data_IF_652042308505
#
_entry.id   IF_652042308505
#
_cell.length_a   1.000
_cell.length_b   1.000
_cell.length_c   1.000
_cell.angle_alpha   90.00
_cell.angle_beta   90.00
_cell.angle_gamma   90.00
#
_symmetry.space_group_name_H-M   'P 1'
#
loop_
_entity.id
_entity.type
_entity.pdbx_description
1 polymer ?
#
# COMPACT_ATOMS: atom_id res chain seq x y z
N UNK A 1 -8.17 -5.22 15.09
CA UNK A 1 -8.17 -3.41 15.08
C UNK A 1 -8.27 -2.61 14.32
N UNK A 2 -9.19 -2.34 13.69
CA UNK A 2 -9.36 -1.30 12.27
C UNK A 2 -8.66 -0.36 12.80
N UNK A 3 -7.56 -0.48 11.80
CA UNK A 3 -6.57 0.90 11.74
C UNK A 3 -6.97 1.59 10.28
N UNK A 4 -7.15 3.26 10.76
CA UNK A 4 -7.63 3.98 9.58
C UNK A 4 -6.32 4.32 8.93
N UNK A 5 -5.91 4.65 7.27
CA UNK A 5 -4.75 5.40 7.09
C UNK A 5 -4.89 6.84 7.90
N UNK A 6 -5.66 7.42 8.13
CA UNK A 6 -5.32 8.58 9.64
C UNK A 6 -5.02 8.26 10.57
N UNK A 7 -5.71 7.65 10.92
CA UNK A 7 -5.09 7.09 12.00
C UNK A 7 -2.85 6.57 12.23
N UNK A 8 -3.04 5.68 11.20
CA UNK A 8 -1.35 5.48 10.84
C UNK A 8 -0.53 6.70 10.87
N UNK A 9 -0.93 7.78 9.67
CA UNK A 9 -0.64 8.75 9.24
C UNK A 9 0.28 9.51 10.97
N UNK A 10 -1.22 10.02 11.72
CA UNK A 10 -0.53 10.52 12.31
C UNK A 10 0.41 9.98 13.35
N UNK A 11 0.42 8.23 13.50
CA UNK A 11 1.31 7.84 14.42
C UNK A 11 2.36 8.09 13.99
N UNK A 12 2.70 7.76 12.70
CA UNK A 12 3.99 7.81 12.50
C UNK A 12 4.67 8.67 11.70
N UNK A 13 3.63 9.94 11.82
CA UNK A 13 4.39 11.17 11.11
C UNK A 13 5.13 11.52 12.51
N UNK A 14 4.78 11.04 13.60
CA UNK A 14 6.19 11.62 15.12
C UNK A 14 7.21 11.03 15.26
N UNK A 15 7.13 9.77 14.40
CA UNK A 15 8.28 8.54 14.00
C UNK A 15 9.64 9.46 13.00
N UNK A 16 10.26 10.56 13.31
CA UNK A 16 11.09 11.12 12.28
C UNK A 16 12.12 10.61 11.86
N UNK A 17 12.63 9.57 12.86
CA UNK A 17 13.89 8.61 12.27
C UNK A 17 13.37 7.41 11.08
N UNK A 18 12.40 7.35 11.08
CA UNK A 18 11.29 6.26 10.62
C UNK A 18 11.88 6.12 8.95
N UNK A 19 12.94 5.37 8.63
CA UNK A 19 13.14 5.59 7.10
C UNK A 19 12.54 3.95 6.42
N UNK A 20 11.94 3.01 7.07
CA UNK A 20 11.45 2.23 6.42
C UNK A 20 10.42 1.65 7.02
N UNK A 21 9.27 1.17 6.06
CA UNK A 21 8.01 1.00 6.79
C UNK A 21 7.19 -0.51 5.90
N UNK A 22 6.75 -1.60 6.27
CA UNK A 22 6.16 -2.43 5.71
C UNK A 22 4.80 -2.63 6.11
N UNK A 23 3.48 -2.49 5.65
CA UNK A 23 2.64 -2.69 5.51
C UNK A 23 1.55 -3.57 5.21
N UNK A 24 1.08 -4.74 6.25
CA UNK A 24 0.40 -5.62 5.44
C UNK A 24 -0.92 -5.26 6.33
N UNK A 25 -2.07 -5.61 5.59
CA UNK A 25 -3.34 -5.53 6.04
C UNK A 25 -4.51 -6.28 4.60
N UNK A 26 -5.10 -6.42 5.44
CA UNK A 26 -6.29 -7.45 4.50
C UNK A 26 -7.57 -5.99 4.68
N UNK A 27 -8.68 -6.59 3.51
CA UNK A 27 -10.27 -5.62 3.39
C UNK A 27 -10.48 -4.54 4.47
N UNK A 28 -11.15 -4.29 3.48
CA UNK A 28 -11.81 -2.97 4.43
C UNK A 28 -10.93 -1.55 5.10
N UNK A 29 -9.99 -1.58 4.65
CA UNK A 29 -8.82 -0.56 5.28
C UNK A 29 -8.73 0.92 3.93
N UNK A 30 -8.30 2.41 4.37
CA UNK A 30 -8.57 2.88 3.25
C UNK A 30 -7.20 3.13 3.24
N UNK A 31 -6.77 2.01 3.10
CA UNK A 31 -4.62 1.79 3.13
C UNK A 31 -4.69 1.38 1.71
N UNK A 32 -5.60 0.78 0.91
CA UNK A 32 -5.28 0.12 -0.47
C UNK A 32 -5.93 1.94 -1.66
N UNK A 33 -4.57 3.32 -1.16
CA UNK A 33 -4.51 3.79 -2.22
C UNK A 33 -3.28 3.97 -2.21
N UNK A 34 -2.63 4.36 -3.54
CA UNK A 34 -0.80 4.25 -3.91
C UNK A 34 -1.17 6.00 -3.72
N UNK A 35 -1.86 6.89 -4.13
CA UNK A 35 -1.62 8.10 -3.93
C UNK A 35 -2.05 9.09 -2.76
N UNK A 36 -2.23 7.96 -1.74
CA UNK A 36 -2.45 8.67 -0.23
C UNK A 36 -0.77 8.08 0.19
N UNK A 37 -0.66 7.10 0.00
CA UNK A 37 0.78 6.64 0.22
C UNK A 37 1.97 7.41 -0.06
N UNK A 38 1.69 7.47 -1.70
CA UNK A 38 2.81 8.75 -2.11
C UNK A 38 2.91 10.12 -1.35
N UNK A 39 1.63 10.54 -1.20
CA UNK A 39 1.46 11.90 -0.51
C UNK A 39 1.94 11.34 1.17
N UNK A 40 1.69 10.60 2.07
CA UNK A 40 2.71 10.79 3.05
C UNK A 40 4.04 10.63 2.73
N UNK A 41 4.53 9.60 1.83
CA UNK A 41 5.88 8.99 1.92
C UNK A 41 6.49 10.23 1.22
N UNK A 42 6.45 11.64 0.37
CA UNK A 42 6.72 12.72 0.37
C UNK A 42 7.25 13.79 1.40
N UNK A 43 6.02 13.51 2.53
CA UNK A 43 5.87 14.35 4.01
C UNK A 43 7.17 13.89 4.89
N UNK A 44 7.74 12.75 4.02
CA UNK A 44 8.56 11.61 5.53
C UNK A 44 9.62 11.18 5.14
N UNK A 45 10.67 10.67 5.81
CA UNK A 45 11.98 10.20 5.73
C UNK A 45 12.20 8.39 5.06
N UNK A 46 10.89 8.40 4.63
CA UNK A 46 10.79 6.69 4.33
C UNK A 46 11.45 6.71 3.16
N UNK A 47 12.55 5.66 2.80
CA UNK A 47 13.47 5.39 1.74
C UNK A 47 12.62 3.72 1.26
N UNK A 48 12.10 3.18 2.18
CA UNK A 48 11.41 1.82 2.10
C UNK A 48 10.43 1.61 2.31
N UNK A 49 9.56 1.06 1.28
CA UNK A 49 8.05 1.22 1.67
C UNK A 49 7.85 -0.34 0.69
N UNK A 50 7.22 -1.21 1.81
CA UNK A 50 6.94 -2.09 0.97
C UNK A 50 5.32 -2.60 1.60
N UNK A 51 4.47 -3.40 1.05
CA UNK A 51 3.32 -3.48 1.25
C UNK A 51 2.91 -4.86 0.68
N UNK A 52 1.77 -5.45 1.83
CA UNK A 52 1.13 -7.15 1.33
C UNK A 52 -0.41 -6.70 1.60
N UNK A 53 -1.01 -6.61 0.41
CA UNK A 53 -2.43 -5.95 0.46
C UNK A 53 -3.55 -7.52 0.18
N UNK A 54 -3.92 -7.87 1.11
CA UNK A 54 -5.17 -9.02 1.00
C UNK A 54 -5.99 -8.67 0.64
N UNK A 55 -6.89 -8.41 -0.79
CA UNK A 55 -8.18 -7.96 -0.73
C UNK A 55 -9.60 -9.11 -0.64
N UNK A 56 -10.26 -8.96 0.27
CA UNK A 56 -11.42 -10.03 -0.44
C UNK A 56 -12.86 -9.44 -0.96
N UNK A 57 -13.26 -10.37 -1.36
CA UNK A 57 -14.32 -10.49 -2.52
C UNK A 57 -14.83 -9.16 -3.35
N UNK A 58 -13.90 -9.20 -4.21
CA UNK A 58 -13.36 -8.46 -5.30
C UNK A 58 -14.77 -7.78 -6.37
N UNK A 59 -15.98 -7.01 -5.89
CA UNK A 59 -16.31 -6.18 -6.74
C UNK A 59 -15.39 -4.80 -6.53
N UNK A 60 -14.28 -4.96 -6.13
CA UNK A 60 -13.60 -3.37 -6.65
C UNK A 60 -12.89 -4.08 -7.36
N UNK A 61 -12.38 -3.32 -8.70
CA UNK A 61 -11.54 -3.47 -9.59
C UNK A 61 -10.34 -2.74 -9.26
N UNK A 62 -9.37 -4.28 -9.00
CA UNK A 62 -7.90 -4.44 -8.84
C UNK A 62 -7.12 -3.60 -9.97
N UNK A 63 -7.90 -3.68 -10.76
CA UNK A 63 -6.74 -2.50 -11.74
C UNK A 63 -6.85 -1.48 -11.37
N UNK A 64 -7.94 -0.59 -10.71
CA UNK A 64 -7.91 0.77 -10.11
C UNK A 64 -6.92 0.74 -9.25
N UNK A 65 -7.03 -0.24 -8.10
CA UNK A 65 -6.32 0.00 -7.09
C UNK A 65 -4.25 -0.68 -7.48
N UNK A 66 -4.33 -1.23 -8.33
CA UNK A 66 -2.78 -1.74 -8.98
C UNK A 66 -2.02 -0.23 -9.85
N UNK A 67 -3.44 0.62 -10.82
CA UNK A 67 -2.89 1.82 -11.11
C UNK A 67 -2.80 2.97 -10.08
N UNK A 68 -3.06 2.98 -9.00
CA UNK A 68 -2.79 4.06 -8.28
C UNK A 68 -1.46 3.64 -7.68
N UNK A 69 -0.94 2.45 -7.57
CA UNK A 69 0.43 2.14 -6.96
C UNK A 69 1.11 1.58 -8.51
N UNK A 70 0.98 2.56 -9.29
CA UNK A 70 1.58 2.37 -10.76
C UNK A 70 2.02 3.65 -11.30
N UNK A 71 2.26 4.50 -10.60
CA UNK A 71 2.56 5.97 -11.09
C UNK A 71 3.86 6.06 -11.22
N UNK A 72 4.18 7.11 -12.20
CA UNK A 72 6.04 7.27 -12.09
C UNK A 72 6.86 7.22 -10.81
N UNK A 73 6.06 7.85 -9.49
CA UNK A 73 6.99 8.14 -8.25
C UNK A 73 7.09 6.56 -7.95
N UNK A 74 6.34 5.27 -7.49
CA UNK A 74 6.33 4.73 -7.83
C UNK A 74 7.64 3.51 -8.49
N UNK A 75 7.32 3.74 -9.57
CA UNK A 75 8.04 2.79 -10.88
C UNK A 75 9.23 3.00 -11.05
N UNK A 76 9.80 4.56 -11.11
CA UNK A 76 11.02 5.27 -11.51
C UNK A 76 11.56 5.97 -10.23
N UNK A 77 10.62 6.28 -9.47
CA UNK A 77 11.44 7.52 -8.56
C UNK A 77 11.99 7.09 -7.23
N UNK A 78 11.41 5.93 -7.11
CA UNK A 78 11.01 4.77 -6.01
C UNK A 78 11.33 3.39 -6.09
N UNK A 79 11.51 2.95 -7.49
CA UNK A 79 11.71 1.42 -7.91
C UNK A 79 11.00 0.66 -7.46
N UNK A 80 10.04 1.02 -6.60
CA UNK A 80 9.35 -0.02 -6.29
C UNK A 80 8.11 -0.48 -7.43
N UNK A 81 8.33 -2.07 -7.76
CA UNK A 81 7.41 -2.45 -8.38
C UNK A 81 6.14 -3.26 -7.72
N UNK A 82 4.81 -3.54 -8.65
CA UNK A 82 3.90 -3.73 -7.87
C UNK A 82 3.54 -5.07 -8.02
N UNK A 83 3.63 -6.22 -7.97
CA UNK A 83 2.83 -7.46 -8.38
C UNK A 83 1.16 -7.51 -7.63
N UNK A 84 0.55 -8.49 -8.06
CA UNK A 84 -0.70 -9.17 -7.72
C UNK A 84 -0.83 -10.56 -7.84
N UNK A 85 -1.74 -11.36 -7.40
CA UNK A 85 -2.07 -12.69 -7.47
C UNK A 85 -3.66 -12.84 -6.81
N UNK A 86 -3.89 -13.74 -7.85
CA UNK A 86 -5.57 -14.25 -7.12
C UNK A 86 -5.39 -15.32 -7.19
N UNK A 87 -6.02 -15.66 -5.58
CA UNK A 87 -6.57 -17.23 -5.19
C UNK A 87 -8.17 -17.31 -5.57
N UNK A 88 -7.95 -17.85 -6.30
CA UNK A 88 -9.16 -18.24 -6.65
C UNK A 88 -9.79 -19.55 -5.79
N UNK A 89 -9.64 -20.44 -4.58
CA UNK A 89 -9.96 -21.33 -4.03
C UNK A 89 -10.47 -20.57 -2.71
N UNK A 90 -10.13 -19.25 -2.51
CA UNK A 90 -10.34 -18.43 -1.22
C UNK A 90 -11.33 -17.47 -1.64
N UNK A 91 -11.46 -17.19 -2.99
CA UNK A 91 -11.45 -15.57 -3.35
C UNK A 91 -11.06 -14.76 -3.49
N UNK A 92 -9.81 -14.34 -3.10
CA UNK A 92 -8.90 -13.32 -2.63
C UNK A 92 -8.15 -13.03 -3.40
N UNK A 93 -7.87 -11.68 -3.42
CA UNK A 93 -6.68 -11.00 -4.85
C UNK A 93 -5.68 -10.14 -2.92
N UNK A 94 -4.04 -10.37 -3.56
CA UNK A 94 -3.11 -10.02 -3.13
C UNK A 94 -2.55 -9.31 -3.85
N UNK A 95 -2.55 -8.35 -3.25
CA UNK A 95 -1.57 -6.73 -3.88
C UNK A 95 -0.28 -6.59 -3.25
N UNK A 96 1.23 -6.51 -4.19
CA UNK A 96 2.33 -6.16 -3.27
C UNK A 96 3.65 -6.04 -3.69
N UNK A 97 4.58 -5.58 -2.82
CA UNK A 97 5.03 -4.76 -3.20
C UNK A 97 6.45 -6.09 -3.75
N UNK A 98 7.16 -6.31 -5.25
CA UNK A 98 8.12 -7.07 -5.62
C UNK A 98 9.75 -6.08 -5.54
N UNK A 99 10.09 -7.06 -4.18
CA UNK A 99 11.45 -6.61 -3.72
C UNK A 99 12.91 -7.13 -4.21
#
# INVERSE_FOLDING_TARGET
IVVSFQSLEQCLFNLHQLTHLTVQASDKNDLFDGNQWKNFILKTNIIIFNFEFQILNSNKDVSILLESFRSSFWLREKHFYVGYHNDDENDQTFLYTIT
#
